data_IF_348091934055
#
_entry.id   IF_348091934055
#
_cell.length_a   1.000
_cell.length_b   1.000
_cell.length_c   1.000
_cell.angle_alpha   90.00
_cell.angle_beta   90.00
_cell.angle_gamma   90.00
#
_symmetry.space_group_name_H-M   'P 1'
#
loop_
_entity.id
_entity.type
_entity.pdbx_description
1 polymer ?
#
# COMPACT_ATOMS: atom_id res chain seq x y z
N UNK A 1 -20.26 17.23 10.66
CA UNK A 1 -21.26 16.10 10.39
C UNK A 1 -22.02 16.67 10.08
N UNK A 2 -22.70 17.80 9.79
CA UNK A 2 -23.99 18.55 8.65
C UNK A 2 -23.39 18.55 7.56
N UNK A 3 -22.44 18.67 7.03
CA UNK A 3 -21.65 19.01 5.42
C UNK A 3 -21.74 17.79 4.69
N UNK A 4 -21.67 16.95 5.34
CA UNK A 4 -22.00 15.28 5.15
C UNK A 4 -23.78 15.00 4.27
N UNK A 5 -24.50 15.47 5.12
CA UNK A 5 -25.32 15.57 5.15
C UNK A 5 -26.29 15.85 3.70
N UNK A 6 -25.91 17.22 3.19
CA UNK A 6 -26.14 18.03 2.29
C UNK A 6 -25.61 17.18 0.96
N UNK A 7 -24.28 16.49 0.99
CA UNK A 7 -23.65 15.79 -0.47
C UNK A 7 -24.04 14.51 -0.48
N UNK A 8 -24.90 13.92 1.07
CA UNK A 8 -24.51 12.39 0.24
C UNK A 8 -25.70 11.86 0.31
N UNK A 9 -27.05 12.60 0.91
CA UNK A 9 -27.77 12.42 0.95
C UNK A 9 -28.44 11.05 2.33
N UNK A 10 -29.90 10.38 1.71
CA UNK A 10 -30.61 9.23 3.01
C UNK A 10 -29.87 8.60 3.06
N UNK A 11 -29.08 7.88 2.73
CA UNK A 11 -27.92 6.60 2.70
C UNK A 11 -27.14 6.79 3.99
N UNK A 12 -26.65 7.66 3.83
CA UNK A 12 -25.53 7.90 5.07
C UNK A 12 -26.68 7.57 6.68
N UNK A 13 -27.64 8.47 6.37
CA UNK A 13 -28.47 8.55 7.83
C UNK A 13 -29.00 6.86 7.95
N UNK A 14 -29.79 6.78 6.89
CA UNK A 14 -30.02 5.07 7.24
C UNK A 14 -28.98 4.19 7.52
N UNK A 15 -27.60 4.43 7.34
CA UNK A 15 -26.60 3.41 7.51
C UNK A 15 -26.68 3.61 9.17
N UNK A 16 -26.05 4.84 9.62
CA UNK A 16 -25.79 5.41 11.11
C UNK A 16 -27.31 5.38 12.03
N UNK A 17 -28.11 4.69 11.47
CA UNK A 17 -29.77 4.54 11.61
C UNK A 17 -29.70 2.90 12.52
N UNK A 18 -28.85 2.02 11.32
CA UNK A 18 -28.73 0.62 11.35
C UNK A 18 -27.71 0.26 12.08
N UNK A 19 -26.92 1.07 12.84
CA UNK A 19 -25.70 0.80 13.01
C UNK A 19 -25.53 0.63 14.45
N UNK A 20 -25.69 -0.78 15.23
CA UNK A 20 -25.60 -0.66 16.68
C UNK A 20 -25.12 0.15 17.33
N UNK A 21 -23.67 0.38 16.61
CA UNK A 21 -22.77 0.88 17.46
C UNK A 21 -22.82 1.98 17.44
N UNK A 22 -23.13 3.19 18.80
CA UNK A 22 -23.20 4.77 19.46
C UNK A 22 -21.67 5.27 19.16
N UNK A 23 -21.05 4.63 20.49
CA UNK A 23 -19.62 5.12 20.83
C UNK A 23 -18.35 4.66 20.08
N UNK A 24 -17.40 5.81 19.78
CA UNK A 24 -16.27 5.41 19.64
C UNK A 24 -15.46 3.95 19.92
N UNK A 25 -15.70 3.98 21.58
CA UNK A 25 -14.90 2.93 22.03
C UNK A 25 -15.59 1.15 21.62
N UNK A 26 -16.84 1.35 21.32
CA UNK A 26 -17.81 0.26 20.93
C UNK A 26 -17.28 -0.25 19.33
N UNK A 27 -16.91 1.35 18.84
CA UNK A 27 -17.03 0.80 17.18
C UNK A 27 -15.08 0.23 17.74
N UNK A 28 -14.25 1.08 17.74
CA UNK A 28 -12.91 0.57 17.93
C UNK A 28 -13.07 -1.03 18.10
N UNK A 29 -13.78 -1.40 19.20
CA UNK A 29 -13.68 -2.99 19.74
C UNK A 29 -14.22 -3.88 18.89
N UNK A 30 -15.67 -3.30 18.12
CA UNK A 30 -16.06 -4.23 16.65
C UNK A 30 -15.24 -4.50 15.59
N UNK A 31 -14.68 -3.31 15.34
CA UNK A 31 -13.32 -3.03 14.39
C UNK A 31 -12.03 -4.35 14.78
N UNK A 32 -12.02 -4.36 15.97
CA UNK A 32 -11.05 -5.36 16.47
C UNK A 32 -11.24 -6.57 16.04
N UNK A 33 -12.45 -6.72 16.82
CA UNK A 33 -13.48 -8.21 17.07
C UNK A 33 -13.34 -9.08 15.08
N UNK A 34 -13.69 -8.14 14.05
CA UNK A 34 -13.55 -8.58 13.02
C UNK A 34 -12.17 -8.70 12.44
N UNK A 35 -11.09 -8.01 12.71
CA UNK A 35 -10.02 -7.95 12.16
C UNK A 35 -8.73 -9.11 12.86
N UNK A 36 -8.71 -9.44 14.02
CA UNK A 36 -8.98 -10.56 14.68
C UNK A 36 -9.84 -11.53 15.32
N UNK A 37 -10.33 -12.09 14.80
CA UNK A 37 -11.71 -13.65 15.29
C UNK A 37 -10.60 -14.41 16.92
N UNK A 38 -11.03 -14.52 17.98
CA UNK A 38 -10.39 -15.40 18.43
C UNK A 38 -9.64 -14.64 19.38
N UNK A 39 -9.20 -13.10 19.70
CA UNK A 39 -8.59 -12.72 20.73
C UNK A 39 -9.74 -11.90 21.67
N UNK A 40 -9.80 -11.64 22.79
CA UNK A 40 -10.29 -11.11 23.53
C UNK A 40 -9.86 -9.42 23.63
N UNK A 41 -11.43 -8.47 23.15
CA UNK A 41 -10.67 -7.33 22.82
C UNK A 41 -11.13 -6.51 24.02
N UNK A 42 -9.80 -5.63 24.31
CA UNK A 42 -9.78 -4.52 24.46
C UNK A 42 -9.52 -3.43 24.60
N UNK A 43 -10.57 -2.21 25.11
CA UNK A 43 -10.37 -1.00 24.55
C UNK A 43 -8.98 -0.45 24.27
N UNK A 44 -8.47 -0.87 24.81
CA UNK A 44 -6.73 -0.12 24.91
C UNK A 44 -6.11 -0.92 23.70
N UNK A 45 -6.05 -2.07 23.77
CA UNK A 45 -5.78 -3.08 22.13
C UNK A 45 -6.36 -2.77 20.78
N UNK A 46 -7.64 -2.34 21.51
CA UNK A 46 -8.67 -2.07 19.95
C UNK A 46 -7.91 -0.65 19.60
N UNK A 47 -7.60 0.75 20.13
CA UNK A 47 -7.32 1.65 19.72
C UNK A 47 -5.99 1.27 19.49
N UNK A 48 -4.99 0.82 19.91
CA UNK A 48 -3.76 0.90 19.48
C UNK A 48 -3.86 0.01 17.81
N UNK A 49 -4.46 -0.99 18.02
CA UNK A 49 -3.94 -1.66 16.55
C UNK A 49 -4.90 -0.74 15.54
N UNK A 50 -5.82 -0.02 15.72
CA UNK A 50 -6.34 0.98 14.88
C UNK A 50 -5.47 2.27 14.79
N UNK A 51 -5.01 2.70 15.44
CA UNK A 51 -4.56 3.71 15.19
C UNK A 51 -2.53 2.74 14.70
N UNK A 52 -2.48 1.96 14.93
CA UNK A 52 -0.95 1.61 14.17
C UNK A 52 -1.44 0.77 12.94
N UNK A 53 -2.63 0.94 12.76
CA UNK A 53 -2.80 0.46 11.21
C UNK A 53 -3.07 1.58 9.93
N UNK A 54 -3.41 2.95 10.73
CA UNK A 54 -3.71 3.61 9.68
C UNK A 54 -2.89 5.17 10.06
N UNK A 55 -2.51 5.82 11.45
CA UNK A 55 -2.04 6.80 11.85
C UNK A 55 -0.09 6.73 12.36
N UNK A 56 0.03 4.93 12.21
CA UNK A 56 1.88 5.09 12.38
C UNK A 56 2.58 5.27 11.16
N UNK A 57 3.08 6.25 11.26
CA UNK A 57 3.98 6.45 10.25
C UNK A 57 5.53 5.45 10.19
N UNK A 58 5.29 4.65 11.05
CA UNK A 58 6.33 3.32 10.99
C UNK A 58 5.89 2.13 10.24
N UNK A 59 4.40 2.36 10.07
CA UNK A 59 3.57 1.10 9.78
C UNK A 59 2.93 1.06 8.53
N UNK A 60 2.84 2.32 8.41
CA UNK A 60 1.73 3.15 7.18
C UNK A 60 2.26 4.21 6.47
N UNK A 61 2.89 4.22 5.16
CA UNK A 61 3.42 4.94 4.23
C UNK A 61 2.45 5.26 2.92
N UNK A 62 1.77 6.32 2.66
CA UNK A 62 1.31 6.47 1.37
C UNK A 62 2.24 6.53 0.04
N UNK A 63 3.10 7.24 0.62
CA UNK A 63 4.59 7.72 -0.34
C UNK A 63 4.12 9.11 -0.93
N UNK A 64 4.78 9.63 -1.27
CA UNK A 64 4.79 11.03 -2.25
C UNK A 64 3.83 10.66 -3.27
N UNK A 65 4.17 9.42 -4.22
CA UNK A 65 3.48 9.42 -5.25
C UNK A 65 1.37 8.82 -5.06
N UNK A 66 1.45 7.84 -3.96
CA UNK A 66 0.55 7.75 -3.16
C UNK A 66 -0.35 8.65 -2.93
N UNK A 67 0.00 9.51 -2.29
CA UNK A 67 -0.16 10.79 -1.47
C UNK A 67 -0.86 12.11 -2.57
N UNK A 68 -0.15 12.10 -3.63
CA UNK A 68 -0.47 12.88 -5.04
C UNK A 68 -1.40 12.17 -5.47
N UNK A 69 -1.73 11.35 -5.64
CA UNK A 69 -2.64 10.39 -6.77
C UNK A 69 -4.00 10.81 -5.56
N UNK A 70 -3.82 10.01 -4.41
CA UNK A 70 -5.25 10.23 -3.21
C UNK A 70 -5.70 11.93 -3.46
N UNK A 71 -4.85 12.90 -3.81
CA UNK A 71 -5.14 13.98 -3.62
C UNK A 71 -6.22 14.47 -4.62
N UNK A 72 -5.16 14.19 -5.54
CA UNK A 72 -6.02 14.80 -7.05
C UNK A 72 -7.40 13.81 -7.60
N UNK A 73 -7.59 12.56 -6.54
CA UNK A 73 -8.71 11.94 -6.74
C UNK A 73 -9.68 12.37 -6.31
N UNK A 74 -9.43 12.50 -4.65
CA UNK A 74 -10.95 12.98 -3.87
C UNK A 74 -10.44 14.28 -3.81
N UNK A 75 -9.84 15.63 -3.69
CA UNK A 75 -9.54 16.60 -3.75
C UNK A 75 -9.98 17.49 -4.71
N UNK A 76 -9.35 17.02 -6.03
CA UNK A 76 -8.83 17.71 -7.48
C UNK A 76 -10.64 17.92 -7.74
N UNK A 77 -11.49 17.77 -7.84
CA UNK A 77 -13.12 18.18 -8.16
C UNK A 77 -13.40 19.26 -6.57
N UNK A 78 -13.33 20.07 -6.85
CA UNK A 78 -13.93 21.45 -5.92
C UNK A 78 -15.82 21.15 -6.63
N UNK A 79 -16.70 20.99 -5.71
CA UNK A 79 -18.51 20.81 -6.11
C UNK A 79 -18.30 21.55 -7.13
N UNK A 80 -18.50 21.96 -8.27
CA UNK A 80 -18.89 23.17 -8.98
C UNK A 80 -17.96 23.51 -10.36
N UNK A 81 -16.86 23.15 -10.10
CA UNK A 81 -15.63 23.59 -11.23
C UNK A 81 -15.89 22.61 -12.38
N UNK A 82 -15.89 23.36 -13.54
CA UNK A 82 -16.39 22.59 -14.63
C UNK A 82 -14.89 21.91 -15.55
N UNK A 83 -14.52 21.02 -15.65
CA UNK A 83 -13.69 20.26 -16.27
C UNK A 83 -13.04 21.17 -17.68
N UNK A 84 -13.79 22.02 -17.87
CA UNK A 84 -13.95 23.21 -18.99
C UNK A 84 -13.44 24.28 -18.87
N UNK A 85 -13.42 25.02 -17.59
CA UNK A 85 -12.96 26.27 -16.97
C UNK A 85 -11.09 26.42 -16.60
N UNK A 86 -11.09 25.31 -17.04
CA UNK A 86 -9.53 25.15 -16.62
C UNK A 86 -9.30 24.79 -15.93
N UNK A 87 -7.77 24.51 -14.96
CA UNK A 87 -7.01 24.02 -13.65
C UNK A 87 -7.85 24.91 -12.69
N UNK A 88 -8.32 24.29 -11.83
CA UNK A 88 -9.18 24.66 -10.41
C UNK A 88 -7.77 25.38 -10.01
N UNK A 89 -7.98 26.53 -9.76
CA UNK A 89 -6.63 27.57 -8.66
C UNK A 89 -6.68 26.91 -7.69
N UNK A 90 -7.79 26.17 -6.41
CA UNK A 90 -7.54 25.76 -5.47
C UNK A 90 -6.93 24.63 -5.62
N UNK A 91 -6.80 23.89 -6.58
CA UNK A 91 -6.32 22.46 -6.89
C UNK A 91 -4.82 22.57 -6.90
N UNK A 92 -4.17 23.38 -7.43
CA UNK A 92 -3.18 23.84 -7.33
C UNK A 92 -2.00 24.09 -6.11
N UNK A 93 -3.12 24.62 -5.73
CA UNK A 93 -2.50 24.85 -3.73
C UNK A 93 -2.54 23.81 -3.14
N UNK A 94 -3.43 22.64 -3.30
CA UNK A 94 -3.74 21.50 -2.49
C UNK A 94 -2.63 20.74 -3.15
N UNK A 95 -2.69 20.51 -4.44
CA UNK A 95 -1.32 19.62 -5.20
C UNK A 95 0.01 20.12 -4.75
N UNK A 96 0.19 21.46 -4.81
CA UNK A 96 1.81 22.09 -4.54
C UNK A 96 1.74 21.79 -2.60
N UNK A 97 0.53 22.34 -1.94
CA UNK A 97 0.96 21.20 -0.42
C UNK A 97 1.55 19.96 -0.43
N UNK A 98 0.42 19.30 -1.32
CA UNK A 98 0.80 17.75 -1.23
C UNK A 98 2.17 17.29 -2.13
N UNK A 99 3.14 18.30 -2.78
CA UNK A 99 4.54 18.32 -3.45
C UNK A 99 5.19 18.70 -2.81
N UNK A 100 4.57 20.30 -1.86
CA UNK A 100 5.72 20.18 -1.09
C UNK A 100 6.09 19.90 -0.01
N UNK A 101 6.16 18.33 0.24
CA UNK A 101 6.80 17.66 0.70
C UNK A 101 6.02 18.02 2.55
N UNK A 102 4.61 18.05 2.27
CA UNK A 102 3.67 17.47 3.49
C UNK A 102 4.29 15.80 3.59
N UNK A 103 4.39 16.25 5.59
CA UNK A 103 5.21 15.22 6.42
C UNK A 103 3.66 13.75 6.55
N UNK A 104 2.94 14.09 5.82
CA UNK A 104 1.35 13.20 6.15
C UNK A 104 1.39 12.44 4.91
N UNK A 105 2.54 11.45 5.20
CA UNK A 105 2.59 9.96 4.73
C UNK A 105 1.28 9.18 4.70
N UNK A 106 0.69 9.17 5.98
CA UNK A 106 -0.65 8.52 6.98
C UNK A 106 -1.58 9.32 6.60
N UNK A 107 -2.78 8.72 6.54
CA UNK A 107 -3.96 9.69 6.49
C UNK A 107 -4.54 10.12 7.46
N UNK A 108 -5.20 11.20 7.41
CA UNK A 108 -5.77 11.89 8.41
C UNK A 108 -7.58 11.94 8.38
N UNK A 109 -7.78 12.48 9.52
CA UNK A 109 -9.48 12.12 9.48
C UNK A 109 -10.46 12.68 8.43
N UNK A 110 -9.82 13.54 8.16
CA UNK A 110 -10.62 14.70 7.04
C UNK A 110 -10.53 13.56 5.46
N UNK A 111 -9.21 12.97 5.44
CA UNK A 111 -8.92 12.05 4.36
C UNK A 111 -10.20 10.52 4.26
N UNK A 112 -10.49 10.39 5.65
CA UNK A 112 -11.65 9.20 5.74
C UNK A 112 -13.14 10.08 5.13
N UNK A 113 -13.27 10.95 5.64
CA UNK A 113 -14.39 11.38 5.37
C UNK A 113 -14.42 11.85 3.98
N UNK A 114 -13.59 12.07 3.19
CA UNK A 114 -13.46 12.71 1.72
C UNK A 114 -13.94 10.84 1.17
N UNK A 115 -13.30 10.04 1.24
CA UNK A 115 -12.99 8.46 0.93
C UNK A 115 -14.53 7.92 1.09
N UNK A 116 -15.21 8.39 2.24
CA UNK A 116 -16.65 8.03 2.43
C UNK A 116 -17.32 8.82 1.56
N UNK A 117 -17.04 10.05 1.28
CA UNK A 117 -18.20 11.37 0.30
C UNK A 117 -17.90 10.72 -1.10
N UNK A 118 -16.52 10.13 -1.45
CA UNK A 118 -16.44 10.22 -2.89
C UNK A 118 -16.74 8.33 -3.31
N UNK A 119 -17.11 7.40 -2.15
CA UNK A 119 -17.48 6.13 -2.46
C UNK A 119 -19.10 6.29 -2.76
N UNK A 120 -19.28 7.50 -1.82
CA UNK A 120 -21.07 7.07 -1.98
C UNK A 120 -21.46 8.38 -3.45
N UNK A 121 -20.30 8.68 -4.14
CA UNK A 121 -20.65 9.39 -5.09
C UNK A 121 -20.38 8.44 -6.22
N UNK A 122 -20.03 7.59 -6.38
CA UNK A 122 -19.16 6.55 -6.79
C UNK A 122 -20.96 5.40 -6.84
N UNK A 123 -21.57 5.11 -5.76
CA UNK A 123 -22.65 4.62 -5.62
C UNK A 123 -23.83 5.34 -6.49
N UNK A 124 -23.90 6.77 -6.60
CA UNK A 124 -25.01 7.24 -7.51
C UNK A 124 -24.65 7.32 -9.04
N UNK A 125 -23.79 6.60 -9.26
CA UNK A 125 -22.45 6.79 -10.69
C UNK A 125 -22.58 8.11 -10.78
N UNK A 126 -21.48 8.69 -10.57
CA UNK A 126 -21.69 10.27 -10.28
C UNK A 126 -20.06 10.18 -10.30
N UNK A 127 -19.39 9.00 -9.72
CA UNK A 127 -17.96 9.07 -9.55
C UNK A 127 -17.30 7.81 -10.81
N UNK A 128 -15.92 7.74 -11.15
CA UNK A 128 -15.41 6.79 -11.73
C UNK A 128 -14.51 5.80 -10.86
N UNK A 129 -14.87 4.59 -11.36
CA UNK A 129 -14.21 3.19 -10.66
C UNK A 129 -12.78 3.12 -10.70
N UNK A 130 -11.62 3.21 -10.37
CA UNK A 130 -10.16 2.94 -10.69
C UNK A 130 -10.15 1.91 -11.54
N UNK A 131 -9.86 2.01 -12.31
CA UNK A 131 -9.01 0.66 -13.49
C UNK A 131 -7.77 0.17 -13.05
N UNK A 132 -7.86 -1.11 -11.88
CA UNK A 132 -6.88 -1.54 -11.46
C UNK A 132 -5.68 -2.00 -12.49
N UNK A 133 -5.91 -2.57 -13.44
CA UNK A 133 -4.92 -3.25 -14.50
C UNK A 133 -4.61 -1.63 -15.38
N UNK A 134 -4.91 -0.95 -15.25
CA UNK A 134 -4.43 0.42 -16.10
C UNK A 134 -2.88 0.65 -15.55
N UNK A 135 -2.04 0.18 -16.80
CA UNK A 135 -0.56 0.75 -16.09
C UNK A 135 -0.45 1.98 -15.63
N UNK A 136 -0.97 3.10 -15.55
CA UNK A 136 -0.93 4.32 -14.94
C UNK A 136 -1.24 4.18 -13.16
N UNK A 137 -2.08 2.96 -12.96
CA UNK A 137 -1.92 2.30 -11.46
C UNK A 137 -0.92 1.30 -11.14
N UNK A 138 0.03 0.32 -12.18
CA UNK A 138 0.38 -0.34 -11.97
C UNK A 138 1.83 -0.26 -12.43
N UNK A 139 2.42 0.35 -11.23
CA UNK A 139 4.18 0.41 -11.45
C UNK A 139 5.20 -0.69 -11.50
N UNK A 140 5.88 -0.69 -12.10
CA UNK A 140 7.11 -1.94 -12.04
C UNK A 140 8.40 -1.26 -11.05
N UNK A 141 8.29 -2.41 -9.97
CA UNK A 141 9.05 -2.38 -9.11
C UNK A 141 10.86 -3.17 -9.32
N UNK A 142 11.63 -1.95 -9.05
CA UNK A 142 12.78 -2.54 -9.72
C UNK A 142 13.66 -3.19 -8.57
N UNK A 143 15.00 -4.21 -8.80
CA UNK A 143 15.41 -5.04 -8.22
C UNK A 143 16.04 -4.43 -6.70
N UNK A 144 16.42 -2.79 -7.73
CA UNK A 144 16.51 -2.11 -5.88
C UNK A 144 15.42 -1.80 -5.23
N UNK A 145 14.73 -2.10 -5.21
CA UNK A 145 13.18 -1.55 -4.35
C UNK A 145 13.03 -2.95 -3.54
N UNK A 146 13.06 -4.30 -4.17
CA UNK A 146 13.30 -5.30 -3.48
C UNK A 146 13.56 -5.57 -2.60
N UNK A 147 15.55 -5.56 -3.31
CA UNK A 147 16.39 -5.25 -2.28
C UNK A 147 15.99 -5.12 -1.15
N UNK A 148 15.95 -3.52 -1.32
CA UNK A 148 15.80 -2.33 0.40
C UNK A 148 14.63 -3.15 1.25
N UNK A 149 13.33 -3.44 0.66
CA UNK A 149 12.28 -4.60 1.65
C UNK A 149 12.85 -5.54 2.28
N UNK A 150 13.87 -6.44 1.64
CA UNK A 150 14.44 -7.49 1.83
C UNK A 150 15.88 -7.43 3.19
N UNK A 151 16.41 -6.27 3.06
CA UNK A 151 17.01 -5.65 3.96
C UNK A 151 16.36 -5.06 5.30
N UNK A 152 15.28 -4.35 4.69
CA UNK A 152 14.58 -3.93 6.12
C UNK A 152 13.89 -4.77 7.18
N UNK A 153 13.85 -5.76 6.40
CA UNK A 153 13.39 -7.56 7.26
C UNK A 153 14.23 -7.78 7.93
N UNK A 154 15.50 -8.03 7.35
CA UNK A 154 17.12 -8.07 7.92
C UNK A 154 16.75 -7.04 9.34
N UNK A 155 17.04 -5.73 9.06
CA UNK A 155 17.65 -4.91 10.30
C UNK A 155 16.23 -5.10 11.30
N UNK A 156 15.22 -5.07 10.80
CA UNK A 156 13.81 -5.39 11.80
C UNK A 156 13.72 -7.03 12.40
N UNK A 157 14.48 -7.66 12.09
CA UNK A 157 15.27 -8.90 12.70
C UNK A 157 15.91 -8.86 13.54
N UNK A 158 17.38 -8.00 13.40
CA UNK A 158 18.34 -7.40 13.92
C UNK A 158 17.95 -6.81 15.15
N UNK A 159 17.10 -5.59 15.07
CA UNK A 159 16.64 -4.49 16.15
C UNK A 159 16.19 -5.82 17.26
N UNK A 160 14.95 -6.76 16.47
CA UNK A 160 14.48 -7.44 17.60
C UNK A 160 15.17 -8.25 18.53
N UNK A 161 16.20 -8.79 17.94
CA UNK A 161 17.59 -9.60 18.86
C UNK A 161 18.56 -8.66 19.78
N UNK A 162 18.59 -7.44 19.06
CA UNK A 162 19.22 -6.34 20.36
C UNK A 162 18.55 -5.86 21.15
N UNK A 163 17.37 -5.90 21.49
CA UNK A 163 16.30 -5.26 22.40
C UNK A 163 16.07 -6.62 23.03
N UNK A 164 16.04 -7.73 22.50
CA UNK A 164 16.02 -9.44 23.76
C UNK A 164 17.27 -9.07 24.29
N UNK A 165 18.64 -9.04 23.73
CA UNK A 165 19.85 -8.93 24.11
C UNK A 165 19.58 -7.94 25.36
N UNK A 166 19.52 -6.71 25.18
CA UNK A 166 19.74 -5.66 25.98
C UNK A 166 18.75 -5.70 27.20
N UNK A 167 17.41 -6.66 27.09
CA UNK A 167 16.59 -6.53 28.05
C UNK A 167 17.10 -8.06 29.54
N UNK A 168 18.32 -9.01 28.99
CA UNK A 168 18.96 -10.15 29.48
C UNK A 168 19.87 -9.16 30.19
N UNK A 169 20.73 -8.47 29.23
CA UNK A 169 21.89 -7.64 30.57
C UNK A 169 21.12 -7.13 31.47
N UNK A 170 21.53 -7.79 32.22
CA UNK A 170 21.25 -6.99 33.71
C UNK A 170 22.63 -5.69 34.04
N UNK A 171 23.88 -5.62 33.37
CA UNK A 171 24.88 -5.02 33.63
C UNK A 171 25.22 -4.23 31.94
N UNK A 172 24.63 -3.16 31.52
CA UNK A 172 24.99 -2.75 30.31
C UNK A 172 26.32 -1.58 30.30
N UNK A 173 26.71 -1.73 31.49
CA UNK A 173 27.75 -0.48 31.61
C UNK A 173 29.11 -0.89 30.73
N UNK A 174 29.42 -2.35 30.79
CA UNK A 174 30.53 -2.83 30.33
C UNK A 174 30.16 -3.46 28.24
N UNK A 175 29.00 -3.57 28.42
CA UNK A 175 28.63 -3.85 27.11
C UNK A 175 29.39 -3.42 25.81
N UNK A 176 29.77 -3.54 24.67
CA UNK A 176 30.14 -3.27 23.71
C UNK A 176 29.19 -2.58 22.31
N UNK A 177 29.19 -2.14 21.92
CA UNK A 177 28.04 -2.34 20.67
C UNK A 177 28.23 -3.30 19.82
N UNK A 178 29.50 -3.60 19.38
CA UNK A 178 29.83 -5.04 18.74
C UNK A 178 29.35 -5.95 19.51
N UNK A 179 29.46 -6.50 21.03
CA UNK A 179 28.72 -7.63 21.16
C UNK A 179 27.54 -7.33 20.96
N UNK A 180 26.23 -6.77 20.78
CA UNK A 180 24.71 -6.74 20.59
C UNK A 180 24.42 -6.54 19.27
N UNK A 181 25.75 -6.37 18.34
CA UNK A 181 24.85 -6.41 17.11
C UNK A 181 25.08 -7.89 16.82
N UNK A 182 24.65 -8.24 15.83
CA UNK A 182 24.38 -9.76 15.20
C UNK A 182 24.11 -9.30 13.19
N UNK A 183 25.01 -9.12 12.53
CA UNK A 183 24.70 -9.03 10.85
C UNK A 183 23.91 -10.41 10.58
N UNK A 184 23.88 -11.60 11.11
CA UNK A 184 23.64 -13.16 10.46
C UNK A 184 21.86 -12.95 10.09
N UNK A 185 21.33 -12.01 11.04
CA UNK A 185 19.91 -11.65 10.31
C UNK A 185 19.34 -11.52 9.05
N UNK A 186 20.72 -9.96 8.45
CA UNK A 186 20.46 -9.41 7.84
C UNK A 186 21.07 -10.04 6.34
N UNK A 187 22.13 -10.85 6.47
CA UNK A 187 22.56 -11.76 5.70
C UNK A 187 21.71 -12.98 5.15
N UNK A 188 20.98 -13.50 6.44
CA UNK A 188 20.08 -14.35 6.08
C UNK A 188 19.40 -13.93 5.41
N UNK A 189 18.57 -12.84 5.23
CA UNK A 189 17.14 -12.51 4.45
C UNK A 189 17.88 -11.96 3.10
N UNK A 190 18.95 -11.47 2.47
CA UNK A 190 19.40 -11.17 1.15
C UNK A 190 19.33 -12.52 0.49
N UNK A 191 20.33 -13.57 1.59
CA UNK A 191 20.39 -14.88 1.00
C UNK A 191 18.91 -15.56 0.10
N UNK A 192 17.99 -15.41 1.00
CA UNK A 192 16.69 -16.14 0.85
C UNK A 192 16.46 -15.55 -0.19
N UNK A 193 16.33 -14.25 -0.66
CA UNK A 193 15.69 -13.36 -1.76
C UNK A 193 16.77 -13.76 -2.79
N UNK A 194 17.73 -13.91 -2.75
CA UNK A 194 18.88 -14.53 -4.11
C UNK A 194 18.65 -15.77 -4.74
N UNK A 195 18.22 -16.68 -2.95
CA UNK A 195 18.63 -18.44 -3.34
C UNK A 195 16.77 -18.99 -3.81
N UNK A 196 15.85 -18.53 -3.11
CA UNK A 196 14.56 -19.09 -2.92
C UNK A 196 13.29 -18.03 -3.41
N UNK A 197 13.58 -16.51 -3.80
CA UNK A 197 12.53 -16.34 -4.81
C UNK A 197 12.36 -16.54 -5.46
N UNK A 198 11.26 -16.54 -6.15
CA UNK A 198 10.60 -16.58 -7.68
C UNK A 198 11.36 -15.71 -8.59
N UNK A 199 11.48 -14.41 -8.17
CA UNK A 199 12.87 -13.50 -9.25
C UNK A 199 13.81 -13.88 -9.22
N UNK A 200 14.26 -14.54 -8.68
CA UNK A 200 15.81 -14.78 -8.78
C UNK A 200 15.84 -16.21 -9.55
N UNK A 201 16.43 -15.94 -10.60
CA UNK A 201 16.47 -17.01 -11.65
C UNK A 201 17.55 -17.44 -12.65
N UNK A 202 17.86 -18.64 -12.66
CA UNK A 202 19.29 -18.47 -13.72
C UNK A 202 19.26 -18.02 -14.66
N UNK A 203 19.78 -16.92 -15.31
CA UNK A 203 20.40 -15.98 -16.14
C UNK A 203 20.30 -17.18 -17.77
N UNK A 204 19.37 -17.06 -18.65
CA UNK A 204 19.36 -17.27 -19.92
C UNK A 204 20.54 -17.18 -20.49
N UNK A 205 21.28 -17.63 -20.53
CA UNK A 205 22.83 -17.64 -21.60
C UNK A 205 22.70 -18.12 -22.72
N UNK A 206 22.06 -18.18 -23.69
CA UNK A 206 22.11 -18.75 -25.07
C UNK A 206 23.13 -18.23 -26.17
N UNK A 207 22.10 -16.87 -26.35
CA UNK A 207 22.93 -15.90 -26.61
C UNK A 207 22.65 -14.50 -26.30
N UNK A 208 23.80 -13.32 -26.70
CA UNK A 208 23.45 -12.43 -25.94
C UNK A 208 22.23 -11.35 -25.84
N UNK A 209 21.63 -11.75 -27.11
CA UNK A 209 19.68 -11.23 -26.87
C UNK A 209 19.37 -11.73 -25.90
N UNK A 210 19.35 -13.25 -25.92
CA UNK A 210 18.34 -13.47 -24.78
C UNK A 210 19.17 -13.13 -22.95
N UNK A 211 20.24 -12.80 -22.64
CA UNK A 211 20.56 -12.07 -21.76
C UNK A 211 19.23 -10.99 -21.60
N UNK A 212 19.42 -9.96 -22.30
CA UNK A 212 18.62 -8.72 -22.36
C UNK A 212 17.56 -8.93 -22.36
N UNK A 213 17.38 -9.51 -23.29
CA UNK A 213 15.58 -9.97 -23.06
C UNK A 213 15.04 -10.82 -21.34
N UNK A 214 15.58 -11.46 -20.78
CA UNK A 214 15.82 -12.08 -19.55
C UNK A 214 15.65 -11.32 -18.12
N UNK A 215 16.89 -10.21 -18.55
CA UNK A 215 16.48 -8.73 -17.72
C UNK A 215 15.59 -8.29 -17.51
N UNK A 216 14.83 -7.91 -19.15
CA UNK A 216 13.75 -7.07 -19.38
C UNK A 216 12.84 -7.63 -18.61
N UNK A 217 12.47 -8.71 -18.29
CA UNK A 217 11.28 -9.65 -18.27
C UNK A 217 10.58 -9.30 -16.94
N UNK A 218 9.38 -8.47 -17.07
CA UNK A 218 8.35 -8.38 -16.16
C UNK A 218 7.78 -9.45 -15.83
N UNK A 219 7.30 -9.25 -14.41
CA UNK A 219 7.00 -10.71 -13.69
C UNK A 219 5.80 -10.04 -12.93
N UNK A 220 4.37 -10.44 -12.92
CA UNK A 220 3.24 -10.00 -11.90
C UNK A 220 3.16 -10.58 -10.48
N UNK A 221 3.80 -11.70 -10.70
CA UNK A 221 4.14 -13.16 -9.69
C UNK A 221 5.18 -12.46 -8.44
N UNK A 222 5.23 -12.81 -7.24
CA UNK A 222 6.42 -12.67 -6.88
C UNK A 222 6.14 -11.64 -5.55
N UNK A 223 7.27 -11.60 -4.79
CA UNK A 223 6.66 -10.50 -3.27
C UNK A 223 6.08 -8.98 -3.29
N UNK A 224 4.94 -9.20 -2.72
CA UNK A 224 4.07 -8.06 -3.34
C UNK A 224 3.34 -8.09 -4.54
N UNK A 225 3.50 -9.07 -4.86
CA UNK A 225 2.41 -9.34 -6.21
C UNK A 225 1.26 -9.96 -6.28
N UNK A 226 0.86 -10.20 -7.27
CA UNK A 226 0.05 -11.60 -7.13
C UNK A 226 0.02 -12.93 -6.73
N UNK A 227 -0.43 -13.81 -6.39
CA UNK A 227 -0.08 -15.36 -6.22
C UNK A 227 -1.05 -15.92 -7.70
N UNK A 228 -1.01 -16.50 -7.89
CA UNK A 228 -1.45 -17.42 -9.26
C UNK A 228 -2.71 -17.84 -8.85
N UNK A 229 -3.01 -18.62 -7.96
CA UNK A 229 -4.40 -19.02 -7.40
C UNK A 229 -5.52 -17.74 -7.44
N UNK A 230 -4.90 -16.47 -6.56
CA UNK A 230 -5.32 -15.42 -6.51
C UNK A 230 -5.85 -14.67 -8.11
N UNK A 231 -5.02 -14.63 -8.98
CA UNK A 231 -4.91 -13.90 -10.30
C UNK A 231 -6.17 -14.04 -11.13
N UNK A 232 -6.85 -13.41 -11.38
CA UNK A 232 -8.28 -13.52 -11.77
C UNK A 232 -8.30 -13.48 -13.32
N UNK A 233 -9.42 -13.35 -14.39
CA UNK A 233 -8.76 -13.39 -15.81
C UNK A 233 -9.04 -12.09 -15.90
N UNK A 234 -9.15 -10.74 -15.63
CA UNK A 234 -8.89 -9.27 -16.17
C UNK A 234 -7.27 -9.06 -16.30
N UNK A 235 -6.74 -9.30 -15.51
CA UNK A 235 -5.48 -9.70 -15.01
C UNK A 235 -5.05 -10.54 -15.74
N UNK A 236 -5.28 -11.36 -16.57
CA UNK A 236 -4.09 -12.68 -17.69
C UNK A 236 -4.61 -11.80 -18.65
N UNK A 237 -5.86 -10.95 -19.01
CA UNK A 237 -6.06 -10.55 -20.15
C UNK A 237 -4.95 -9.06 -20.85
N UNK A 238 -5.05 -8.97 -22.05
CA UNK A 238 -4.31 -7.62 -22.07
C UNK A 238 -5.19 -6.37 -22.41
N UNK A 239 -4.73 -5.43 -21.35
CA UNK A 239 -5.07 -4.21 -21.38
C UNK A 239 -4.66 -3.26 -22.01
N UNK A 240 -5.63 -2.30 -22.88
CA UNK A 240 -5.60 -1.54 -23.79
C UNK A 240 -3.71 -0.60 -23.48
N UNK A 241 -3.59 -0.33 -22.71
CA UNK A 241 -2.69 0.59 -22.06
C UNK A 241 -1.27 -0.65 -21.78
N UNK A 242 -1.42 -1.45 -22.52
CA UNK A 242 -0.24 -2.71 -22.47
C UNK A 242 0.29 -1.89 -24.18
N UNK A 243 -0.68 -1.58 -25.16
CA UNK A 243 0.30 -1.40 -26.61
C UNK A 243 1.16 -0.48 -26.46
N UNK A 244 2.55 -0.75 -27.01
CA UNK A 244 3.35 0.49 -27.35
C UNK A 244 4.82 0.43 -25.90
N UNK A 245 4.31 -0.51 -24.90
CA UNK A 245 4.92 -0.70 -23.76
C UNK A 245 5.12 -2.15 -23.31
N UNK A 246 4.79 -3.16 -23.62
CA UNK A 246 4.70 -4.17 -23.19
C UNK A 246 4.33 -5.53 -24.24
N UNK A 247 5.34 -5.99 -25.13
CA UNK A 247 5.79 -7.01 -26.07
C UNK A 247 3.95 -7.67 -26.22
N UNK A 248 3.01 -7.62 -27.02
CA UNK A 248 1.85 -8.61 -27.05
C UNK A 248 2.10 -9.93 -27.60
N UNK A 249 2.83 -10.25 -28.07
CA UNK A 249 3.44 -11.45 -28.65
C UNK A 249 4.37 -12.56 -27.93
N UNK A 250 4.82 -12.04 -26.18
CA UNK A 250 6.04 -12.77 -25.64
C UNK A 250 4.68 -13.06 -24.35
N UNK A 251 4.64 -14.27 -24.64
CA UNK A 251 4.34 -15.30 -23.36
C UNK A 251 4.58 -15.13 -21.55
N UNK A 252 5.83 -14.48 -22.11
CA UNK A 252 6.44 -14.02 -20.69
C UNK A 252 6.22 -13.05 -19.79
N UNK A 253 5.38 -12.00 -20.50
CA UNK A 253 4.70 -10.60 -20.29
C UNK A 253 3.02 -11.50 -19.35
N UNK A 254 2.73 -12.62 -20.32
CA UNK A 254 1.63 -13.07 -19.43
C UNK A 254 2.20 -13.39 -18.43
N UNK A 255 1.23 -13.59 -17.17
CA UNK A 255 1.27 -14.37 -16.16
C UNK A 255 0.98 -16.02 -16.82
N UNK A 256 1.99 -16.74 -16.95
CA UNK A 256 2.01 -18.11 -17.23
C UNK A 256 0.84 -18.49 -17.09
N UNK A 257 0.02 -18.32 -17.95
CA UNK A 257 -1.07 -19.07 -17.78
C UNK A 257 -0.98 -20.90 -18.39
N UNK A 258 -0.09 -21.65 -17.90
CA UNK A 258 -0.37 -22.96 -18.00
C UNK A 258 -0.57 -24.06 -16.43
#
# INVERSE_FOLDING_TARGET
SSDLREDVGETLVETLAKDPVKDQKEALIEIYRRLRPGDPPTAESSRTLFHNMFFDPARYDFSKVGRLKFNTKLYGSTPGHDLNDGPDPAWDERVAGAWAGGEDRTPSKEDFIEVLRYMLKVRRGIGELDDIDHLGNRRVRSVGELLENQFRIGLVRMERAIKEKMSVYQEMTTAMPHDLINAKPVMAAIQEFFGSSQLSQFMDQTNPLSEVTHKRRLSALGPGGLSRERAGFEVRDIHPTHYGRICPDRKSTRLNSQ
#
